data_IF_415884606519
#
_entry.id   IF_415884606519
#
_cell.length_a   1.000
_cell.length_b   1.000
_cell.length_c   1.000
_cell.angle_alpha   90.00
_cell.angle_beta   90.00
_cell.angle_gamma   90.00
#
_symmetry.space_group_name_H-M   'P 1'
#
loop_
_entity.id
_entity.type
_entity.pdbx_description
1 polymer ?
#
# COMPACT_ATOMS: atom_id res chain seq x y z
N UNK A 1 4.38 -14.95 23.19
CA UNK A 1 3.99 -13.20 22.94
C UNK A 1 4.31 -12.81 24.19
N UNK A 2 5.52 -11.45 23.62
CA UNK A 2 6.04 -10.51 24.70
C UNK A 2 5.12 -9.88 25.27
N UNK A 3 4.90 -9.37 26.71
CA UNK A 3 3.85 -9.12 27.99
C UNK A 3 4.20 -7.57 28.21
N UNK A 4 5.79 -7.87 28.38
CA UNK A 4 7.00 -6.92 28.95
C UNK A 4 7.28 -5.66 28.29
N UNK A 5 7.68 -5.77 27.01
CA UNK A 5 8.43 -5.00 25.62
C UNK A 5 7.61 -5.71 24.32
N UNK A 6 7.64 -4.77 23.56
CA UNK A 6 7.49 -4.53 22.01
C UNK A 6 8.84 -5.36 21.37
N UNK A 7 8.51 -6.40 20.48
CA UNK A 7 9.29 -6.58 19.20
C UNK A 7 10.00 -5.83 18.95
N UNK A 8 11.57 -5.87 19.09
CA UNK A 8 12.49 -5.02 18.35
C UNK A 8 11.95 -5.42 16.51
N UNK A 9 12.05 -3.76 16.22
CA UNK A 9 11.74 -4.01 14.91
C UNK A 9 13.22 -4.00 14.02
N UNK A 10 12.97 -4.92 13.55
CA UNK A 10 14.49 -5.29 12.31
C UNK A 10 14.61 -4.25 11.09
N UNK A 11 15.58 -4.10 10.68
CA UNK A 11 16.24 -2.84 9.84
C UNK A 11 15.80 -4.06 8.29
N UNK A 12 15.29 -3.96 7.40
CA UNK A 12 14.98 -4.08 5.59
C UNK A 12 15.63 -3.59 4.98
N UNK A 13 16.57 -4.40 4.37
CA UNK A 13 17.96 -3.88 3.57
C UNK A 13 17.46 -3.40 2.29
N UNK A 14 17.93 -1.93 1.79
CA UNK A 14 17.57 -2.11 0.72
C UNK A 14 17.85 -3.21 -0.75
N UNK A 15 16.84 -2.75 -1.78
CA UNK A 15 16.68 -3.63 -3.02
C UNK A 15 18.49 -3.50 -3.74
N UNK A 16 19.14 -4.39 -4.58
CA UNK A 16 20.28 -4.38 -4.84
C UNK A 16 20.11 -3.58 -5.81
N UNK A 17 19.04 -3.48 -6.99
CA UNK A 17 18.91 -2.86 -8.29
C UNK A 17 19.14 -1.81 -8.03
N UNK A 18 17.49 -0.90 -6.88
CA UNK A 18 17.36 0.28 -7.20
C UNK A 18 18.01 0.87 -5.79
N UNK A 19 18.66 0.66 -4.84
CA UNK A 19 18.91 0.98 -3.32
C UNK A 19 17.81 1.32 -2.49
N UNK A 20 16.66 0.97 -3.08
CA UNK A 20 15.39 1.61 -2.42
C UNK A 20 14.93 0.43 -1.13
N UNK A 21 14.82 0.78 0.01
CA UNK A 21 13.96 0.19 1.35
C UNK A 21 12.32 0.12 0.93
N UNK A 22 11.94 0.87 0.49
CA UNK A 22 10.19 0.71 0.19
C UNK A 22 10.05 -0.08 -0.91
N UNK A 23 10.89 -0.56 -1.68
CA UNK A 23 10.74 -1.80 -3.15
C UNK A 23 11.41 -3.13 -2.45
N UNK A 24 12.51 -3.31 -1.57
CA UNK A 24 12.05 -4.22 -0.91
C UNK A 24 11.44 -4.84 0.52
N UNK A 25 10.43 -3.63 0.87
CA UNK A 25 9.28 -3.76 2.08
C UNK A 25 8.23 -4.48 0.72
N UNK A 26 8.34 -3.83 -0.87
CA UNK A 26 7.09 -3.73 -1.42
C UNK A 26 7.11 -5.74 -1.97
N UNK A 27 8.45 -6.01 -2.48
CA UNK A 27 8.73 -7.48 -2.63
C UNK A 27 8.15 -8.20 -1.38
N UNK A 28 8.40 -7.87 -0.16
CA UNK A 28 8.47 -8.65 1.01
C UNK A 28 7.06 -8.81 1.58
N UNK A 29 5.74 -7.87 0.61
CA UNK A 29 4.36 -7.88 1.24
C UNK A 29 4.09 -9.08 -0.67
N UNK A 30 4.55 -8.51 -1.16
CA UNK A 30 4.01 -9.63 -2.32
C UNK A 30 4.22 -10.76 -2.16
N UNK A 31 5.40 -11.29 -1.28
CA UNK A 31 6.09 -12.63 -1.26
C UNK A 31 4.89 -13.72 -0.60
N UNK A 32 4.81 -14.80 -0.87
CA UNK A 32 4.52 -15.81 -0.50
C UNK A 32 5.35 -16.95 -0.14
N UNK A 33 4.70 -17.93 0.98
CA UNK A 33 5.80 -19.07 1.09
C UNK A 33 6.97 -18.81 1.11
N UNK A 34 7.78 -17.26 1.63
CA UNK A 34 8.81 -17.10 1.54
C UNK A 34 9.52 -17.39 0.42
N UNK A 35 8.58 -17.32 -1.09
CA UNK A 35 9.53 -17.30 -2.14
C UNK A 35 10.00 -16.11 -2.81
N UNK A 36 11.03 -15.35 -1.80
CA UNK A 36 11.66 -14.10 -2.67
C UNK A 36 12.08 -14.20 -3.89
N UNK A 37 12.73 -14.94 -4.79
CA UNK A 37 12.89 -14.96 -5.60
C UNK A 37 12.01 -14.92 -6.60
N UNK A 38 10.73 -15.15 -6.91
CA UNK A 38 9.17 -15.20 -7.22
C UNK A 38 9.24 -13.53 -7.11
N UNK A 39 8.67 -13.02 -5.85
CA UNK A 39 8.34 -11.98 -5.77
C UNK A 39 9.70 -10.59 -6.20
N UNK A 40 10.73 -10.76 -6.25
CA UNK A 40 11.78 -9.80 -7.08
C UNK A 40 11.52 -9.98 -8.38
N UNK A 41 11.24 -11.32 -9.14
CA UNK A 41 10.93 -11.28 -10.68
C UNK A 41 9.65 -10.47 -11.09
N UNK A 42 8.44 -10.39 -10.10
CA UNK A 42 7.64 -9.87 -10.66
C UNK A 42 8.00 -8.55 -10.37
N UNK A 43 8.40 -7.86 -9.09
CA UNK A 43 8.24 -6.75 -9.31
C UNK A 43 9.50 -6.07 -9.96
N UNK A 44 10.53 -6.73 -10.26
CA UNK A 44 11.41 -6.02 -11.42
C UNK A 44 11.19 -6.52 -13.01
N UNK A 45 10.50 -7.16 -12.96
CA UNK A 45 9.50 -7.63 -14.44
C UNK A 45 8.50 -6.38 -14.49
N UNK A 46 7.66 -6.45 -13.58
CA UNK A 46 6.60 -4.75 -13.23
C UNK A 46 6.90 -3.98 -13.59
N UNK A 47 8.67 -3.22 -13.39
CA UNK A 47 9.13 -2.26 -13.45
C UNK A 47 9.62 -2.02 -14.58
N UNK A 48 10.29 -2.70 -15.19
CA UNK A 48 10.72 -3.01 -16.40
C UNK A 48 9.59 -2.68 -17.83
N UNK A 49 8.12 -3.72 -17.49
CA UNK A 49 7.12 -2.98 -18.15
C UNK A 49 6.90 -1.64 -18.01
N UNK A 50 6.75 -1.11 -17.22
CA UNK A 50 6.59 0.71 -16.82
C UNK A 50 7.68 0.83 -17.78
N UNK A 51 8.89 0.55 -17.52
CA UNK A 51 9.82 1.86 -18.43
C UNK A 51 10.27 1.81 -19.58
N UNK A 52 9.39 0.69 -20.26
CA UNK A 52 9.31 0.31 -21.98
C UNK A 52 8.11 1.06 -22.14
N UNK A 53 6.89 1.19 -21.56
CA UNK A 53 5.30 1.57 -22.00
C UNK A 53 5.78 3.80 -21.83
N UNK A 54 6.46 3.86 -20.85
CA UNK A 54 6.30 5.15 -20.25
C UNK A 54 7.51 6.35 -20.90
N UNK A 55 8.62 5.21 -20.79
CA UNK A 55 9.55 6.47 -21.02
C UNK A 55 10.48 6.60 -20.02
N UNK A 56 9.90 6.41 -18.97
CA UNK A 56 10.01 7.02 -17.41
C UNK A 56 11.01 6.01 -16.32
N UNK A 57 11.82 7.12 -15.54
CA UNK A 57 12.55 5.42 -14.53
C UNK A 57 11.16 4.89 -13.88
N UNK A 58 11.28 3.45 -13.56
CA UNK A 58 10.07 2.94 -12.77
C UNK A 58 10.27 3.68 -11.41
N UNK A 59 10.95 3.71 -11.16
CA UNK A 59 10.72 4.08 -9.24
C UNK A 59 10.30 5.19 -9.18
N UNK A 60 10.37 6.39 -10.18
CA UNK A 60 9.73 7.49 -9.93
C UNK A 60 8.08 7.18 -10.21
N UNK A 61 7.70 6.69 -11.04
CA UNK A 61 6.75 5.98 -11.41
C UNK A 61 5.86 5.13 -10.06
N UNK A 62 6.57 4.08 -9.46
CA UNK A 62 6.35 3.56 -8.18
C UNK A 62 6.13 4.54 -7.23
N UNK A 63 6.65 5.39 -6.93
CA UNK A 63 6.72 6.13 -5.62
C UNK A 63 5.53 7.61 -6.06
N UNK A 64 5.41 7.82 -7.24
CA UNK A 64 4.16 8.80 -7.30
C UNK A 64 2.88 7.60 -7.04
N UNK A 65 2.94 6.27 -7.65
CA UNK A 65 1.97 5.76 -7.60
C UNK A 65 1.57 5.25 -5.98
N UNK A 66 2.55 5.31 -5.17
CA UNK A 66 2.10 4.77 -3.84
C UNK A 66 1.76 5.87 -3.13
N UNK A 67 2.11 7.17 -3.10
CA UNK A 67 1.78 8.23 -2.58
C UNK A 67 0.21 8.74 -2.82
N UNK A 68 -0.24 8.47 -4.48
CA UNK A 68 -1.55 8.89 -4.90
C UNK A 68 -2.62 7.65 -4.06
N UNK A 69 -1.91 6.61 -3.66
CA UNK A 69 -2.71 5.10 -2.81
C UNK A 69 -2.77 5.48 -1.58
N UNK A 70 -1.33 6.34 -1.09
CA UNK A 70 -1.34 6.08 0.91
C UNK A 70 -2.69 6.82 1.29
N UNK A 71 -2.96 6.53 2.47
CA UNK A 71 -4.26 7.25 2.94
C UNK A 71 -3.91 8.03 4.11
N UNK A 72 -4.29 9.56 4.37
CA UNK A 72 -4.18 10.18 5.05
C UNK A 72 -4.88 10.08 6.72
N UNK A 73 -6.06 9.37 6.24
CA UNK A 73 -7.20 9.14 7.40
C UNK A 73 -7.90 8.24 7.13
N UNK A 74 -7.92 7.48 8.17
CA UNK A 74 -8.79 5.90 8.31
C UNK A 74 -9.74 5.92 9.82
N UNK A 75 -10.56 5.51 9.39
CA UNK A 75 -11.77 4.64 10.68
C UNK A 75 -11.59 3.77 11.62
N UNK A 76 -11.43 4.00 12.79
CA UNK A 76 -11.39 3.31 13.98
C UNK A 76 -12.35 2.98 14.72
N UNK A 77 -12.70 1.79 14.61
CA UNK A 77 -14.19 1.56 15.90
C UNK A 77 -13.59 1.97 17.10
N UNK A 78 -14.59 2.07 18.10
CA UNK A 78 -14.18 2.83 19.53
C UNK A 78 -15.62 2.51 20.10
N UNK A 79 -15.80 1.63 20.94
CA UNK A 79 -16.32 1.77 21.66
C UNK A 79 -16.88 2.19 22.86
N UNK A 80 -18.15 3.12 23.22
CA UNK A 80 -17.97 4.32 23.89
C UNK A 80 -19.99 4.50 24.97
N UNK A 81 -20.05 4.27 25.50
CA UNK A 81 -21.58 3.30 26.21
C UNK A 81 -22.18 2.61 25.70
N UNK A 82 -21.30 1.53 25.47
CA UNK A 82 -22.35 0.51 25.05
C UNK A 82 -22.44 0.69 23.46
N UNK A 83 -22.06 1.35 22.47
CA UNK A 83 -22.22 1.91 21.27
C UNK A 83 -21.13 1.64 20.70
N UNK A 84 -20.85 1.38 19.66
CA UNK A 84 -19.66 1.15 18.44
C UNK A 84 -19.97 2.49 17.74
N UNK A 85 -19.21 3.16 17.61
CA UNK A 85 -18.63 4.26 17.03
C UNK A 85 -16.88 4.04 15.79
N UNK A 86 -17.67 4.36 14.86
CA UNK A 86 -16.15 4.56 13.67
C UNK A 86 -15.74 5.98 13.62
N UNK A 87 -14.28 6.04 14.38
CA UNK A 87 -14.24 7.42 14.60
C UNK A 87 -12.89 7.34 13.87
N UNK A 88 -13.01 8.75 12.98
CA UNK A 88 -11.87 9.21 12.09
C UNK A 88 -10.52 9.47 12.34
N UNK A 89 -9.26 8.72 12.69
CA UNK A 89 -8.16 8.99 12.65
C UNK A 89 -6.91 9.25 12.06
N UNK A 90 -6.22 10.12 12.05
CA UNK A 90 -4.71 9.67 11.52
C UNK A 90 -3.91 9.30 11.13
N UNK A 91 -3.83 8.92 10.30
CA UNK A 91 -2.91 7.49 9.82
C UNK A 91 -1.05 7.90 10.03
N UNK A 92 -0.76 7.15 10.90
CA UNK A 92 1.01 7.63 10.93
C UNK A 92 1.68 6.54 9.67
N UNK A 93 2.69 7.59 9.51
CA UNK A 93 3.87 7.54 8.42
C UNK A 93 4.07 5.85 7.75
N UNK A 94 4.42 4.86 9.05
CA UNK A 94 4.74 3.58 8.53
C UNK A 94 3.72 3.00 8.06
N UNK A 95 2.06 3.27 8.78
CA UNK A 95 0.73 2.68 8.46
C UNK A 95 0.65 3.08 7.19
N UNK A 96 0.65 4.38 6.80
CA UNK A 96 0.19 4.52 5.35
C UNK A 96 1.04 4.30 4.45
N UNK A 97 2.62 3.73 4.36
CA UNK A 97 3.16 3.39 3.51
C UNK A 97 2.80 1.54 3.53
N UNK A 98 2.58 0.55 4.72
CA UNK A 98 1.86 -0.27 4.85
C UNK A 98 0.42 -0.64 4.10
N UNK A 99 -0.23 0.61 4.13
CA UNK A 99 -1.72 0.06 3.75
C UNK A 99 -1.60 0.75 2.48
N UNK A 100 -0.47 1.87 1.82
CA UNK A 100 -0.43 1.50 0.17
C UNK A 100 -0.19 0.49 -0.52
N UNK A 101 0.71 -0.08 -0.08
CA UNK A 101 1.72 -1.30 -0.67
C UNK A 101 0.60 -1.95 -0.52
N UNK A 102 -0.53 -2.50 0.33
CA UNK A 102 -1.23 -3.69 0.55
C UNK A 102 -2.11 -3.72 -0.46
N UNK A 103 -2.64 -2.49 -0.60
CA UNK A 103 -3.80 -2.23 -1.30
C UNK A 103 -3.71 -1.99 -3.13
N UNK A 104 -2.03 -1.77 -3.39
CA UNK A 104 -1.57 -1.79 -4.45
C UNK A 104 -1.70 -3.43 -5.18
N UNK A 105 -1.03 -4.06 -3.64
CA UNK A 105 -1.41 -5.18 -4.09
C UNK A 105 -1.98 -6.15 -4.21
N UNK A 106 -3.29 -6.13 -3.31
CA UNK A 106 -4.40 -6.30 -3.47
C UNK A 106 -5.23 -5.89 -4.46
N UNK A 107 -5.34 -4.65 -5.09
CA UNK A 107 -5.62 -4.41 -6.38
C UNK A 107 -5.26 -4.96 -7.39
N UNK A 108 -3.49 -5.26 -7.88
CA UNK A 108 -3.12 -6.14 -8.33
C UNK A 108 -3.59 -7.38 -9.11
N UNK A 109 -3.55 -8.08 -7.70
CA UNK A 109 -4.35 -9.45 -8.13
C UNK A 109 -5.88 -9.82 -8.17
N UNK A 110 -6.71 -8.41 -7.98
CA UNK A 110 -7.51 -8.74 -8.51
C UNK A 110 -8.18 -8.38 -10.16
N UNK A 111 -7.06 -7.73 -10.88
CA UNK A 111 -6.95 -7.77 -12.24
C UNK A 111 -7.36 -8.51 -12.96
N UNK A 112 -7.64 -8.85 -14.06
CA UNK A 112 -7.50 -9.52 -15.04
C UNK A 112 -6.86 -9.92 -16.66
N UNK A 113 -5.60 -9.29 -16.08
CA UNK A 113 -4.37 -9.52 -17.01
C UNK A 113 -3.73 -10.84 -16.47
N UNK A 114 -3.21 -11.56 -17.44
CA UNK A 114 -2.52 -13.07 -17.56
C UNK A 114 -1.32 -13.10 -15.93
N UNK A 115 -0.22 -12.56 -16.19
CA UNK A 115 0.10 -12.60 -15.63
C UNK A 115 0.72 -11.50 -14.01
N UNK A 116 0.74 -11.93 -13.05
CA UNK A 116 1.10 -11.02 -11.71
C UNK A 116 1.96 -9.75 -12.36
N UNK A 117 3.22 -10.08 -13.03
CA UNK A 117 3.98 -9.21 -13.39
C UNK A 117 3.29 -8.08 -14.20
N UNK A 118 2.49 -8.16 -15.09
CA UNK A 118 1.40 -7.96 -16.26
C UNK A 118 0.08 -6.50 -14.93
N UNK A 119 -0.13 -7.38 -14.37
CA UNK A 119 -1.14 -7.05 -13.25
C UNK A 119 -0.35 -5.99 -12.11
N UNK A 120 0.40 -5.76 -11.94
CA UNK A 120 1.18 -5.30 -10.73
C UNK A 120 2.19 -3.92 -11.70
N UNK A 121 2.25 -4.34 -13.17
CA UNK A 121 2.33 -2.95 -13.75
C UNK A 121 1.24 -2.32 -13.86
N UNK A 122 0.30 -2.55 -14.59
CA UNK A 122 -0.71 -1.86 -15.01
C UNK A 122 -1.46 -0.83 -13.76
N UNK A 123 -1.73 -2.19 -12.77
CA UNK A 123 -2.28 -1.13 -11.21
C UNK A 123 -0.85 0.02 -10.99
N UNK A 124 0.14 -0.60 -10.94
CA UNK A 124 0.90 1.01 -11.12
C UNK A 124 1.06 2.01 -12.08
N UNK A 125 0.61 1.89 -13.02
CA UNK A 125 0.28 2.18 -13.82
C UNK A 125 -0.61 3.38 -13.77
N UNK A 126 -1.71 2.75 -13.65
CA UNK A 126 -3.10 3.07 -13.44
C UNK A 126 -3.19 4.68 -12.01
N UNK A 127 -2.53 3.56 -11.03
CA UNK A 127 -2.68 4.10 -9.68
C UNK A 127 -1.61 6.09 -9.62
N UNK A 128 -0.31 5.61 -10.91
CA UNK A 128 0.25 6.46 -10.87
C UNK A 128 -0.40 8.39 -11.59
N UNK A 129 -1.61 7.67 -12.52
CA UNK A 129 -2.04 8.50 -12.85
C UNK A 129 -3.67 8.86 -12.15
N UNK A 130 -3.55 8.74 -10.70
CA UNK A 130 -4.83 8.63 -9.73
C UNK A 130 -5.78 7.62 -10.59
N UNK A 131 -5.50 6.38 -10.93
CA UNK A 131 -6.41 5.57 -11.47
C UNK A 131 -6.48 4.66 -10.73
N UNK A 132 -7.20 3.47 -11.17
CA UNK A 132 -7.46 2.13 -10.66
C UNK A 132 -8.16 2.00 -9.77
N UNK A 133 -8.09 0.94 -9.06
CA UNK A 133 -9.12 0.32 -7.87
C UNK A 133 -8.27 0.62 -6.98
N UNK A 134 -6.97 0.37 -6.56
CA UNK A 134 -5.99 1.05 -5.20
C UNK A 134 -6.67 2.38 -5.16
N UNK A 135 -6.90 3.28 -6.03
CA UNK A 135 -7.02 4.58 -5.74
C UNK A 135 -7.92 4.93 -5.52
N UNK A 136 -9.29 4.10 -5.59
CA UNK A 136 -10.92 3.73 -5.17
C UNK A 136 -10.78 3.60 -3.87
N UNK A 137 -10.09 2.15 -3.09
CA UNK A 137 -9.56 2.05 -2.15
C UNK A 137 -9.50 3.23 -1.12
N UNK A 138 -8.86 4.12 -1.54
CA UNK A 138 -8.39 5.26 -0.40
C UNK A 138 -9.66 6.48 -0.90
N UNK A 139 -9.81 6.72 -1.84
CA UNK A 139 -11.47 7.51 -1.96
C UNK A 139 -12.32 6.90 -1.18
N UNK A 140 -12.58 5.85 -1.25
CA UNK A 140 -13.60 4.78 -0.18
C UNK A 140 -13.53 5.03 1.27
N UNK A 141 -12.14 5.04 1.59
CA UNK A 141 -12.02 4.81 3.14
C UNK A 141 -11.60 6.66 3.87
N UNK A 142 -11.45 7.59 2.41
CA UNK A 142 -11.46 9.09 3.17
C UNK A 142 -13.28 9.18 3.44
N UNK A 143 -13.97 9.16 2.27
CA UNK A 143 -15.37 9.31 2.25
C UNK A 143 -15.93 8.40 3.32
N UNK A 144 -15.64 7.45 3.80
CA UNK A 144 -16.14 6.95 5.31
C UNK A 144 -15.59 7.77 6.26
N UNK A 145 -14.14 8.36 6.11
CA UNK A 145 -13.80 9.27 7.44
C UNK A 145 -14.83 10.50 7.53
N UNK A 146 -14.68 11.21 6.23
CA UNK A 146 -15.55 12.18 6.07
C UNK A 146 -17.18 11.82 6.52
N UNK A 147 -17.62 11.25 6.01
CA UNK A 147 -19.27 10.65 6.47
C UNK A 147 -19.20 11.01 8.09
N UNK A 148 -18.17 10.17 8.76
CA UNK A 148 -18.03 9.69 10.21
C UNK A 148 -17.19 11.17 11.02
N UNK A 149 -17.39 12.10 10.63
CA UNK A 149 -16.05 13.12 10.83
C UNK A 149 -16.90 13.86 12.04
N UNK A 150 -18.37 13.76 12.63
CA UNK A 150 -19.55 14.22 13.70
C UNK A 150 -18.84 13.47 14.44
N UNK A 151 -18.19 12.23 14.89
CA UNK A 151 -17.23 11.28 15.61
C UNK A 151 -15.77 11.67 16.12
N UNK A 152 -15.67 13.08 15.46
CA UNK A 152 -13.79 12.81 15.19
C UNK A 152 -13.44 13.27 16.94
N UNK A 153 -14.49 13.92 17.94
CA UNK A 153 -14.30 14.20 19.18
C UNK A 153 -14.09 12.90 19.77
N UNK A 154 -14.31 11.71 19.57
CA UNK A 154 -14.61 10.66 20.11
C UNK A 154 -13.00 9.76 19.79
N UNK A 155 -12.36 10.69 19.40
CA UNK A 155 -10.77 10.06 19.16
C UNK A 155 -10.04 9.98 20.65
N UNK A 156 -8.89 8.81 20.71
CA UNK A 156 -8.04 8.94 21.94
C UNK A 156 -7.04 10.18 22.03
#
# INVERSE_FOLDING_TARGET
>A
MSRRHSAEKREVNPDPKFGNVIVSKFMNSIMYDGKKSAAESIVYGAFDIIEQKTKQAPLTVFEQALDNVMPTIEVRSRRVGGATYQVPVEVRSTRRQALGLRWIISAARGRNEKTMTERLSAELLDAANNRGNAVKKREDVHKMAEANRAFSHYRW
#
